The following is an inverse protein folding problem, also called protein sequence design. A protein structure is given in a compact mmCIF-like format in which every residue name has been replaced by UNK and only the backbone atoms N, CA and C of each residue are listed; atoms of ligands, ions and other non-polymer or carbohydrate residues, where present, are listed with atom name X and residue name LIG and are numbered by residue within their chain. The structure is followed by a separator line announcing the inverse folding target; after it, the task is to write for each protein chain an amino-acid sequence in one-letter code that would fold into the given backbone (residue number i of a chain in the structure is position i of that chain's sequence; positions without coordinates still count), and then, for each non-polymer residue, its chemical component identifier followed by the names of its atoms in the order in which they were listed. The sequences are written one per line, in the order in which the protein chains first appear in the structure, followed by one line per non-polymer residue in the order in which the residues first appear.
data_IF_899152246559
#
_entry.id   IF_899152246559
#
_cell.length_a   1.000
_cell.length_b   1.000
_cell.length_c   1.000
_cell.angle_alpha   90.00
_cell.angle_beta   90.00
_cell.angle_gamma   90.00
#
_symmetry.space_group_name_H-M   'P 1'
#
loop_
_entity.id
_entity.type
_entity.pdbx_description
1 polymer ?
#
# COMPACT_ATOMS: atom_id res chain seq x y z
N UNK A 1 5.57 31.96 7.82
CA UNK A 1 5.96 33.32 7.47
C UNK A 1 5.04 33.89 8.14
N UNK A 2 5.02 35.06 9.28
CA UNK A 2 4.52 35.48 10.43
C UNK A 2 4.03 36.69 9.61
N UNK A 3 2.54 37.17 9.81
CA UNK A 3 1.83 38.60 9.17
C UNK A 3 3.14 40.04 9.69
N UNK A 4 4.12 39.87 10.75
CA UNK A 4 4.47 40.96 10.84
C UNK A 4 5.35 41.14 10.47
N UNK A 5 6.36 39.99 9.85
CA UNK A 5 7.45 39.73 8.85
C UNK A 5 6.89 39.99 7.41
N UNK A 6 5.28 39.56 7.23
CA UNK A 6 5.66 39.87 5.32
C UNK A 6 5.10 41.47 5.22
N UNK A 7 4.46 42.06 6.49
CA UNK A 7 4.18 43.49 6.63
C UNK A 7 5.43 44.53 6.39
N UNK A 8 6.36 43.97 7.49
CA UNK A 8 7.93 44.85 7.27
C UNK A 8 8.30 44.77 6.18
N UNK A 9 8.61 43.70 5.25
CA UNK A 9 8.99 43.33 3.75
C UNK A 9 8.18 43.89 3.02
N UNK A 10 7.08 43.97 2.85
CA UNK A 10 6.04 45.19 1.81
C UNK A 10 6.47 46.54 2.10
N UNK A 11 6.61 46.75 3.56
CA UNK A 11 6.79 48.43 3.99
C UNK A 11 8.30 48.68 3.19
N UNK A 12 9.38 47.73 3.81
CA UNK A 12 10.79 48.06 3.08
C UNK A 12 10.86 48.30 1.51
N UNK A 13 10.20 47.08 1.33
CA UNK A 13 9.94 47.23 -0.85
C UNK A 13 9.09 48.30 -1.07
N UNK A 14 8.44 48.80 -0.55
CA UNK A 14 7.22 50.12 -0.89
C UNK A 14 7.51 51.10 0.28
N UNK A 15 9.01 51.45 0.26
CA UNK A 15 9.40 52.39 0.93
C UNK A 15 8.82 53.22 2.16
N UNK A 16 8.49 52.61 3.26
CA UNK A 16 7.81 53.21 4.09
C UNK A 16 8.94 53.74 4.91
N UNK A 17 8.65 55.20 5.59
CA UNK A 17 9.16 55.38 6.66
C UNK A 17 8.92 54.87 8.16
N UNK A 18 10.23 54.83 9.11
CA UNK A 18 10.14 54.02 10.11
C UNK A 18 9.16 54.18 11.01
N UNK A 19 8.30 55.59 11.26
CA UNK A 19 7.23 55.64 12.23
C UNK A 19 6.48 55.35 11.55
N UNK A 20 5.73 55.29 10.56
CA UNK A 20 4.40 54.69 9.54
C UNK A 20 4.33 53.56 9.29
N UNK A 21 5.49 52.48 9.70
CA UNK A 21 5.87 51.84 9.33
C UNK A 21 5.80 50.48 10.71
N UNK A 22 5.77 51.89 12.02
CA UNK A 22 5.82 51.10 13.50
C UNK A 22 4.17 51.41 13.56
N UNK A 23 3.77 52.50 13.04
CA UNK A 23 2.20 52.99 13.41
C UNK A 23 1.64 51.87 12.84
N UNK A 24 1.70 51.11 11.86
CA UNK A 24 0.62 49.88 10.86
C UNK A 24 0.82 48.82 11.66
N UNK A 25 2.40 48.20 12.19
CA UNK A 25 2.58 46.73 12.81
C UNK A 25 2.02 46.88 14.48
N UNK A 26 1.88 48.38 14.87
CA UNK A 26 1.08 48.49 16.11
C UNK A 26 -0.36 48.33 16.37
N UNK A 27 -0.86 48.78 15.20
CA UNK A 27 -2.35 49.20 14.70
C UNK A 27 -2.96 47.24 14.30
N UNK A 28 -1.97 46.83 13.56
CA UNK A 28 -2.17 45.21 13.56
C UNK A 28 -2.19 44.31 15.00
N UNK A 29 -1.03 44.62 15.63
CA UNK A 29 -1.24 44.08 16.88
C UNK A 29 -2.00 44.16 17.96
N UNK A 30 -2.78 45.44 17.95
CA UNK A 30 -3.69 45.77 18.46
C UNK A 30 -5.21 45.27 18.28
N UNK A 31 -5.05 45.27 16.75
CA UNK A 31 -6.54 44.62 16.54
C UNK A 31 -6.60 43.17 16.21
N UNK A 32 -6.94 42.22 16.99
CA UNK A 32 -6.68 40.93 16.72
C UNK A 32 -7.82 40.25 15.48
N UNK A 33 -8.97 41.23 14.73
CA UNK A 33 -9.84 40.82 13.77
C UNK A 33 -8.65 41.57 12.48
N UNK A 34 -8.08 42.77 12.46
CA UNK A 34 -7.49 42.48 11.25
C UNK A 34 -6.24 41.90 11.19
N UNK A 35 -5.28 41.69 12.37
CA UNK A 35 -4.52 40.74 12.31
C UNK A 35 -4.76 38.96 11.54
N UNK A 36 -6.08 38.51 12.25
CA UNK A 36 -6.99 37.68 11.11
C UNK A 36 -6.77 38.03 9.77
N UNK A 37 -7.38 38.91 9.47
CA UNK A 37 -7.78 39.51 8.05
C UNK A 37 -6.41 39.32 7.18
N UNK A 38 -5.45 39.74 7.68
CA UNK A 38 -4.12 40.12 7.23
C UNK A 38 -3.37 38.46 7.23
N UNK A 39 -4.08 37.67 7.94
CA UNK A 39 -2.78 36.31 7.88
C UNK A 39 -3.72 35.17 6.72
N UNK A 40 -5.32 35.89 7.05
CA UNK A 40 -5.60 34.62 5.74
C UNK A 40 -5.32 35.07 4.23
N UNK A 41 -5.21 36.65 4.19
CA UNK A 41 -5.02 37.09 2.65
C UNK A 41 -3.43 36.36 2.65
N UNK A 42 -2.41 36.95 3.43
CA UNK A 42 -0.82 36.10 3.31
C UNK A 42 -1.15 34.97 2.61
N UNK A 43 -1.59 33.75 3.45
CA UNK A 43 -2.01 32.47 3.35
C UNK A 43 -2.74 32.16 2.34
N UNK A 44 -3.52 32.78 1.83
CA UNK A 44 -4.69 32.72 0.27
C UNK A 44 -3.37 32.95 -0.69
N UNK A 45 -2.63 34.22 -0.70
CA UNK A 45 -1.47 34.81 -2.12
C UNK A 45 -0.44 33.15 -1.69
N UNK A 46 -0.11 33.04 -0.51
CA UNK A 46 1.02 31.74 -0.67
C UNK A 46 0.36 30.69 -1.38
N UNK A 47 -0.84 30.00 -0.92
CA UNK A 47 -1.35 29.13 -2.03
C UNK A 47 -1.56 29.29 -3.17
N UNK A 48 -2.12 30.50 -3.89
CA UNK A 48 -1.86 30.92 -5.05
C UNK A 48 -0.81 30.66 -6.05
N UNK A 49 0.21 31.14 -4.92
CA UNK A 49 1.91 31.16 -5.87
C UNK A 49 2.11 29.60 -6.00
N UNK A 50 1.36 28.52 -5.22
CA UNK A 50 1.99 27.45 -4.38
C UNK A 50 1.68 26.51 -5.61
N UNK A 51 0.03 26.89 -5.58
CA UNK A 51 -0.73 26.29 -6.81
C UNK A 51 -0.65 27.01 -8.53
N UNK A 52 0.50 27.56 -8.72
CA UNK A 52 0.44 28.52 -10.21
C UNK A 52 1.90 27.59 -9.95
N UNK A 53 3.15 27.87 -9.24
CA UNK A 53 4.17 26.37 -9.67
C UNK A 53 3.57 25.28 -10.03
N UNK A 54 3.11 24.86 -9.29
CA UNK A 54 2.40 23.33 -9.53
C UNK A 54 1.45 23.05 -10.82
N UNK A 55 1.16 23.94 -11.01
CA UNK A 55 0.02 23.97 -13.08
C UNK A 55 1.45 24.21 -13.71
N UNK A 56 2.72 25.41 -13.61
CA UNK A 56 3.17 25.27 -14.68
C UNK A 56 4.08 23.84 -14.64
N UNK A 57 4.71 23.35 -13.99
CA UNK A 57 5.40 22.30 -13.45
C UNK A 57 3.96 21.12 -14.07
N UNK A 58 2.88 21.06 -13.77
CA UNK A 58 2.25 19.64 -14.63
C UNK A 58 1.82 20.11 -16.03
N UNK A 59 1.79 21.40 -16.44
CA UNK A 59 1.73 21.65 -18.28
C UNK A 59 2.83 21.62 -18.49
N UNK A 60 4.19 21.58 -18.20
CA UNK A 60 5.24 21.34 -18.84
C UNK A 60 5.45 19.21 -19.17
N UNK A 61 5.24 19.07 -17.73
CA UNK A 61 5.14 17.65 -17.58
C UNK A 61 4.03 17.02 -19.02
N UNK A 62 3.27 17.57 -18.80
CA UNK A 62 1.79 17.27 -19.80
C UNK A 62 2.54 17.40 -21.22
N UNK A 63 3.13 18.43 -21.73
CA UNK A 63 3.74 18.99 -23.08
C UNK A 63 5.01 17.82 -23.58
N UNK A 64 5.98 17.42 -21.99
CA UNK A 64 6.82 16.40 -22.98
C UNK A 64 6.15 14.77 -23.02
N UNK A 65 4.77 14.98 -22.17
CA UNK A 65 4.31 13.90 -22.52
C UNK A 65 4.03 13.25 -23.73
N UNK A 66 2.97 14.50 -24.43
CA UNK A 66 2.48 14.79 -25.63
C UNK A 66 3.31 14.66 -26.60
N UNK A 67 4.79 15.07 -26.46
CA UNK A 67 5.95 15.05 -27.48
C UNK A 67 6.24 13.85 -27.04
N UNK A 68 6.38 13.05 -26.50
CA UNK A 68 6.63 11.35 -26.24
C UNK A 68 5.74 10.32 -27.08
N UNK A 69 4.27 10.99 -27.36
CA UNK A 69 3.30 10.27 -27.58
C UNK A 69 3.18 10.64 -29.08
N UNK A 70 3.46 11.65 -29.73
CA UNK A 70 3.68 12.22 -31.35
C UNK A 70 5.12 11.18 -31.80
N UNK A 71 5.99 10.77 -30.80
CA UNK A 71 7.26 10.15 -31.48
C UNK A 71 6.85 8.60 -31.55
N UNK A 72 6.44 8.01 -30.15
CA UNK A 72 5.54 6.65 -30.59
C UNK A 72 4.54 6.58 -31.49
N UNK A 73 3.98 7.26 -31.71
CA UNK A 73 3.06 7.27 -32.77
C UNK A 73 3.68 7.39 -34.66
N UNK A 74 4.91 8.04 -34.38
CA UNK A 74 5.23 8.16 -35.38
C UNK A 74 5.97 7.18 -35.62
N UNK A 75 6.70 6.05 -35.07
CA UNK A 75 7.46 5.22 -34.77
C UNK A 75 6.51 3.86 -35.25
N UNK A 76 5.04 4.08 -34.75
CA UNK A 76 4.12 3.26 -35.13
C UNK A 76 3.79 3.08 -36.66
N UNK A 77 3.48 3.88 -36.67
CA UNK A 77 3.46 4.55 -37.72
C UNK A 77 4.42 3.72 -39.42
N UNK A 78 5.79 4.19 -38.99
CA UNK A 78 6.65 3.60 -39.58
C UNK A 78 6.83 2.15 -39.11
N UNK A 79 7.05 1.74 -38.04
CA UNK A 79 6.62 0.54 -38.65
C UNK A 79 5.62 -0.76 -38.84
N UNK A 80 4.31 0.28 -39.12
CA UNK A 80 3.28 -0.27 -39.63
C UNK A 80 3.73 -0.49 -41.06
N UNK A 81 4.04 0.98 -41.86
CA UNK A 81 4.00 1.04 -43.80
C UNK A 81 4.77 0.29 -43.82
N UNK A 82 6.58 -0.41 -42.70
CA UNK A 82 7.38 -1.41 -43.43
C UNK A 82 6.93 -2.79 -43.43
N UNK A 83 5.58 -2.91 -41.68
CA UNK A 83 5.20 -4.54 -42.13
C UNK A 83 4.46 -4.62 -43.15
N UNK A 84 4.01 -3.64 -44.24
CA UNK A 84 2.99 -3.12 -45.37
C UNK A 84 4.04 -3.70 -46.36
N UNK A 85 5.11 -3.44 -46.40
CA UNK A 85 6.04 -3.59 -47.27
C UNK A 85 7.00 -4.62 -47.55
N UNK A 86 7.18 -5.26 -46.11
CA UNK A 86 7.46 -6.42 -45.97
C UNK A 86 6.16 -7.49 -46.55
N UNK A 87 5.06 -7.60 -46.08
CA UNK A 87 3.89 -8.23 -46.49
C UNK A 87 3.92 -8.18 -48.20
N UNK A 88 3.95 -6.96 -49.00
CA UNK A 88 3.85 -6.76 -49.98
C UNK A 88 4.73 -7.85 -50.76
N UNK A 89 6.28 -7.91 -50.10
CA UNK A 89 7.48 -8.55 -51.06
C UNK A 89 7.58 -9.97 -50.75
N UNK A 90 6.78 -10.30 -49.54
CA UNK A 90 6.04 -11.93 -49.22
C UNK A 90 5.42 -12.25 -50.46
N UNK A 91 4.29 -11.61 -50.68
CA UNK A 91 3.33 -11.48 -51.37
C UNK A 91 3.38 -11.71 -52.88
N UNK A 92 4.37 -10.68 -53.44
CA UNK A 92 5.41 -10.51 -54.40
C UNK A 92 6.26 -11.83 -54.72
N UNK A 93 6.83 -12.52 -53.76
CA UNK A 93 7.95 -13.54 -53.65
C UNK A 93 7.12 -14.79 -53.95
N UNK A 94 5.89 -15.10 -53.95
CA UNK A 94 4.95 -16.13 -54.38
C UNK A 94 5.16 -16.93 -53.29
N UNK A 95 3.96 -17.47 -52.12
CA UNK A 95 4.00 -18.79 -51.75
C UNK A 95 4.59 -20.04 -52.71
N UNK A 96 5.38 -20.50 -52.74
CA UNK A 96 6.54 -21.55 -53.14
C UNK A 96 7.45 -22.10 -52.33
N UNK A 97 6.92 -23.15 -52.09
CA UNK A 97 7.56 -24.52 -51.01
C UNK A 97 9.00 -24.66 -51.41
N UNK A 98 9.71 -23.61 -51.45
CA UNK A 98 11.74 -24.27 -52.56
C UNK A 98 12.35 -23.48 -52.03
N UNK A 99 13.63 -24.58 -50.94
CA UNK A 99 14.63 -23.73 -50.31
C UNK A 99 15.80 -22.62 -50.71
N UNK A 100 14.99 -21.35 -50.57
CA UNK A 100 16.00 -20.45 -51.32
C UNK A 100 17.70 -20.41 -51.08
N UNK A 101 18.46 -21.31 -51.72
CA UNK A 101 19.73 -20.72 -51.35
C UNK A 101 20.56 -19.82 -51.32
N UNK A 102 21.01 -19.07 -50.22
CA UNK A 102 21.38 -17.80 -50.24
C UNK A 102 22.91 -17.73 -50.24
N UNK A 103 23.46 -17.57 -51.64
CA UNK A 103 25.34 -17.23 -52.09
C UNK A 103 24.93 -15.69 -51.64
N UNK A 104 25.41 -15.10 -50.87
CA UNK A 104 26.36 -13.83 -50.62
C UNK A 104 26.48 -13.47 -48.80
N UNK A 105 27.81 -13.42 -48.79
CA UNK A 105 28.10 -13.36 -47.52
C UNK A 105 28.61 -12.13 -46.71
N UNK A 106 27.94 -11.50 -46.09
CA UNK A 106 27.91 -10.45 -44.71
C UNK A 106 26.70 -9.74 -44.13
N UNK A 107 25.98 -10.94 -43.97
CA UNK A 107 24.63 -10.33 -42.44
C UNK A 107 25.26 -10.93 -40.88
N UNK A 108 25.61 -10.03 -40.67
CA UNK A 108 26.14 -9.62 -39.03
C UNK A 108 24.52 -10.81 -38.39
N UNK A 109 24.78 -11.92 -37.61
CA UNK A 109 23.83 -12.52 -36.95
C UNK A 109 22.73 -11.70 -36.27
N UNK A 110 22.91 -10.60 -35.31
CA UNK A 110 22.30 -9.57 -35.16
C UNK A 110 21.40 -8.71 -35.77
N UNK A 111 21.38 -8.63 -37.25
CA UNK A 111 20.64 -7.99 -38.05
C UNK A 111 19.44 -8.53 -38.61
N UNK A 112 18.81 -9.74 -38.35
CA UNK A 112 18.20 -10.91 -39.07
C UNK A 112 16.70 -9.62 -38.54
N UNK A 113 15.80 -8.92 -39.76
CA UNK A 113 14.57 -8.84 -39.07
C UNK A 113 13.88 -9.40 -38.57
N UNK A 114 12.84 -9.75 -37.23
CA UNK A 114 12.14 -10.56 -37.19
C UNK A 114 11.19 -11.44 -37.54
N UNK A 115 10.91 -12.42 -38.26
CA UNK A 115 9.89 -13.29 -39.03
C UNK A 115 8.78 -13.06 -38.29
N UNK A 116 8.05 -12.80 -39.41
CA UNK A 116 5.99 -12.97 -38.82
C UNK A 116 5.83 -13.46 -37.74
N UNK A 117 6.36 -14.78 -37.73
CA UNK A 117 6.20 -15.68 -36.62
C UNK A 117 6.67 -15.12 -35.29
N UNK A 118 7.78 -14.70 -35.02
CA UNK A 118 8.79 -14.38 -34.28
C UNK A 118 7.80 -12.95 -33.67
N UNK A 119 7.78 -12.09 -34.55
CA UNK A 119 6.88 -10.85 -34.18
C UNK A 119 5.73 -11.35 -33.47
N UNK A 120 5.03 -12.27 -34.23
CA UNK A 120 3.69 -12.84 -33.66
C UNK A 120 3.79 -13.03 -32.34
N UNK A 121 4.54 -13.98 -31.97
CA UNK A 121 5.46 -14.59 -31.01
C UNK A 121 5.58 -13.55 -29.74
N UNK A 122 6.51 -12.54 -30.05
CA UNK A 122 6.84 -11.34 -29.30
C UNK A 122 5.52 -10.46 -28.76
N UNK A 123 4.09 -10.24 -29.89
CA UNK A 123 3.36 -9.85 -29.15
C UNK A 123 2.47 -10.59 -28.14
N UNK A 124 2.56 -11.54 -28.57
CA UNK A 124 1.44 -12.50 -27.80
C UNK A 124 2.26 -12.55 -26.18
N UNK A 125 3.42 -12.84 -26.06
CA UNK A 125 4.35 -12.66 -24.49
C UNK A 125 4.38 -11.05 -24.31
N UNK A 126 4.19 -10.33 -25.04
CA UNK A 126 4.22 -9.34 -24.22
C UNK A 126 2.69 -8.74 -23.83
N UNK A 127 1.55 -9.54 -24.33
CA UNK A 127 0.51 -8.87 -24.52
C UNK A 127 -0.42 -9.86 -22.91
N UNK A 128 0.70 -11.32 -22.76
CA UNK A 128 0.49 -12.27 -22.08
C UNK A 128 1.08 -11.60 -20.61
N UNK A 129 1.91 -10.50 -20.73
CA UNK A 129 2.48 -9.89 -19.78
C UNK A 129 2.15 -8.92 -18.88
N UNK A 130 0.88 -7.97 -19.96
CA UNK A 130 0.14 -6.97 -19.57
C UNK A 130 -1.20 -7.51 -18.68
N UNK A 131 -1.59 -8.71 -19.13
CA UNK A 131 -3.07 -9.38 -18.73
C UNK A 131 -2.16 -9.93 -17.33
N UNK A 132 -1.07 -10.83 -17.23
CA UNK A 132 -0.86 -10.78 -16.06
C UNK A 132 -0.32 -10.09 -14.66
N UNK A 133 -0.14 -8.85 -15.66
CA UNK A 133 0.56 -7.86 -14.40
C UNK A 133 -0.87 -7.08 -14.24
N UNK A 134 -1.59 -7.33 -14.72
CA UNK A 134 -3.30 -6.38 -14.26
C UNK A 134 -3.93 -7.54 -13.27
N UNK A 135 -4.03 -8.73 -14.00
CA UNK A 135 -4.29 -9.84 -13.01
C UNK A 135 -4.08 -9.79 -11.45
N UNK A 136 -2.66 -9.52 -11.76
CA UNK A 136 -1.38 -9.15 -10.38
C UNK A 136 -2.58 -8.15 -9.37
N UNK A 137 -2.14 -7.16 -10.17
CA UNK A 137 -2.88 -5.78 -9.50
C UNK A 137 -4.42 -5.90 -9.03
N UNK A 138 -4.82 -6.33 -9.45
CA UNK A 138 -6.56 -6.99 -9.28
C UNK A 138 -6.76 -7.82 -7.66
N UNK A 139 -5.72 -8.49 -7.89
CA UNK A 139 -5.70 -9.61 -7.36
C UNK A 139 -5.10 -8.87 -5.41
N UNK A 140 -4.17 -8.18 -6.00
CA UNK A 140 -3.34 -7.05 -4.84
C UNK A 140 -4.49 -6.20 -4.17
N UNK A 141 -4.95 -5.63 -4.96
CA UNK A 141 -6.64 -4.66 -4.87
C UNK A 141 -7.75 -4.96 -4.06
N UNK A 142 -8.30 -6.64 -4.65
CA UNK A 142 -9.13 -6.87 -3.62
C UNK A 142 -8.59 -7.69 -2.79
N UNK A 143 -7.56 -7.85 -2.14
CA UNK A 143 -6.64 -8.61 -0.87
C UNK A 143 -6.39 -6.93 0.05
N UNK A 144 -6.39 -6.46 -0.71
CA UNK A 144 -5.92 -4.70 0.57
C UNK A 144 -7.26 -4.75 1.01
N UNK A 145 -8.57 -4.24 -0.16
CA UNK A 145 -9.96 -4.18 0.39
C UNK A 145 -10.34 -4.81 1.23
N UNK A 146 -10.03 -6.09 1.04
CA UNK A 146 -11.16 -7.75 1.98
C UNK A 146 -10.11 -7.06 3.43
N UNK A 147 -8.95 -6.95 3.00
CA UNK A 147 -8.35 -6.70 4.74
C UNK A 147 -8.03 -5.71 6.17
N UNK A 148 -8.37 -4.51 4.96
CA UNK A 148 -8.36 -2.81 5.62
C UNK A 148 -9.42 -1.92 4.81
N UNK A 149 -10.51 -2.79 4.31
CA UNK A 149 -11.00 -1.93 3.85
C UNK A 149 -11.00 -0.47 3.16
N UNK A 150 -9.85 -0.20 2.74
CA UNK A 150 -9.19 0.57 1.90
C UNK A 150 -8.72 0.84 0.82
N UNK A 151 -8.98 1.44 -0.35
CA UNK A 151 -7.98 0.82 -1.22
C UNK A 151 -7.11 0.95 -1.27
N UNK A 152 -5.97 -0.05 -2.45
CA UNK A 152 -4.98 -0.20 -2.84
C UNK A 152 -4.09 1.32 -2.87
N UNK A 153 -3.38 1.82 -2.26
CA UNK A 153 -2.31 2.93 -2.54
C UNK A 153 -1.47 2.48 -3.35
N UNK A 154 -1.89 2.32 -4.68
CA UNK A 154 -1.01 1.89 -5.83
C UNK A 154 0.11 2.40 -5.90
N UNK A 155 0.19 3.52 -5.74
CA UNK A 155 1.36 4.70 -6.01
C UNK A 155 1.99 4.54 -5.40
N UNK A 156 2.07 3.95 -3.92
CA UNK A 156 2.61 3.83 -2.90
C UNK A 156 3.81 3.01 -3.21
N UNK A 157 2.92 1.67 -3.37
CA UNK A 157 3.48 0.29 -3.50
C UNK A 157 4.66 0.80 -4.55
N UNK A 158 4.14 1.24 -5.63
CA UNK A 158 4.96 1.34 -7.24
C UNK A 158 6.54 1.71 -6.88
N UNK A 159 5.98 2.79 -6.01
CA UNK A 159 7.39 3.41 -5.48
C UNK A 159 8.46 2.86 -4.19
N UNK A 160 7.69 2.25 -3.55
CA UNK A 160 8.52 1.19 -2.88
C UNK A 160 8.85 -0.05 -3.77
N UNK A 161 8.49 -0.47 -4.99
CA UNK A 161 8.75 -1.45 -5.57
C UNK A 161 10.18 -1.24 -6.38
N UNK A 162 9.65 0.20 -6.69
CA UNK A 162 11.05 0.52 -7.43
C UNK A 162 12.34 0.69 -6.55
N UNK A 163 12.37 1.59 -5.24
CA UNK A 163 12.88 1.74 -4.76
C UNK A 163 14.15 0.34 -3.87
N UNK A 164 13.21 -0.80 -4.11
CA UNK A 164 13.71 -2.02 -3.41
C UNK A 164 13.98 -2.64 -4.87
N UNK A 165 14.16 -2.54 -5.98
CA UNK A 165 13.96 -3.62 -6.95
C UNK A 165 13.44 -4.59 -6.64
N UNK A 166 11.97 -4.51 -6.08
CA UNK A 166 11.28 -5.84 -5.96
C UNK A 166 10.01 -5.95 -6.58
N UNK A 167 9.89 -7.24 -7.33
CA UNK A 167 8.32 -7.51 -7.77
C UNK A 167 7.09 -6.74 -7.16
N UNK A 168 6.40 -6.34 -8.02
CA UNK A 168 4.95 -5.94 -7.46
C UNK A 168 4.49 -6.53 -6.07
N UNK A 169 4.28 -7.94 -6.66
CA UNK A 169 3.59 -8.24 -4.99
C UNK A 169 4.40 -8.28 -3.90
N UNK A 170 5.86 -8.79 -4.02
CA UNK A 170 6.61 -8.88 -3.02
C UNK A 170 6.88 -7.47 -2.10
N UNK A 171 6.96 -6.54 -3.00
CA UNK A 171 6.55 -5.01 -2.44
C UNK A 171 5.56 -5.03 -2.06
N UNK A 172 4.64 -5.11 -2.55
CA UNK A 172 2.67 -4.91 -1.56
C UNK A 172 3.22 -5.66 -0.43
N UNK A 173 3.52 -7.22 0.04
CA UNK A 173 3.21 -7.89 1.14
C UNK A 173 4.84 -7.41 1.93
N UNK A 174 5.58 -6.84 1.88
CA UNK A 174 6.72 -5.89 2.95
C UNK A 174 6.25 -4.72 2.70
N UNK A 175 5.37 -3.91 2.03
CA UNK A 175 4.98 -2.48 2.41
C UNK A 175 3.46 -2.97 3.54
N UNK A 176 2.69 -4.07 3.21
CA UNK A 176 1.89 -3.94 4.08
C UNK A 176 2.30 -4.48 5.39
N UNK A 177 3.21 -5.47 5.65
CA UNK A 177 3.87 -5.67 6.80
C UNK A 177 3.61 -5.68 8.07
N UNK A 178 4.03 -4.44 8.06
CA UNK A 178 3.66 -3.38 9.82
C UNK A 178 2.40 -3.01 9.93
N UNK A 179 1.86 -3.02 9.13
CA UNK A 179 -0.23 -2.71 9.08
C UNK A 179 -0.46 -3.75 9.55
N UNK A 180 -0.39 -5.26 8.99
CA UNK A 180 -0.85 -6.44 8.80
C UNK A 180 -0.01 -7.19 10.71
N UNK A 181 0.91 -6.97 11.00
CA UNK A 181 1.17 -6.93 12.55
C UNK A 181 0.44 -6.24 13.59
N UNK A 182 0.14 -4.85 13.06
CA UNK A 182 -0.76 -4.04 13.97
C UNK A 182 -2.15 -4.66 13.96
N UNK A 183 -2.44 -5.00 12.84
CA UNK A 183 -3.56 -5.56 13.12
C UNK A 183 -4.23 -6.85 13.52
N UNK A 184 -2.96 -7.44 13.76
CA UNK A 184 -3.41 -9.05 14.30
C UNK A 184 -2.90 -8.78 15.95
N UNK A 185 -2.30 -7.51 16.43
CA UNK A 185 -2.06 -7.45 17.50
C UNK A 185 -3.52 -7.01 18.26
N UNK A 186 -4.15 -6.10 17.41
CA UNK A 186 -5.30 -5.63 17.70
C UNK A 186 -6.77 -6.51 17.86
N UNK A 187 -6.73 -7.58 16.59
CA UNK A 187 -7.56 -8.24 16.69
C UNK A 187 -7.33 -9.51 17.82
N UNK A 188 -5.70 -9.84 18.17
CA UNK A 188 -5.93 -10.69 19.53
C UNK A 188 -6.60 -9.85 21.09
N UNK A 189 -6.01 -8.60 20.82
CA UNK A 189 -6.83 -8.10 22.36
C UNK A 189 -8.05 -7.52 22.12
N UNK A 190 -8.85 -7.52 21.03
CA UNK A 190 -10.11 -7.58 20.92
C UNK A 190 -10.45 -9.22 21.36
N UNK A 191 -10.28 -10.26 20.68
CA UNK A 191 -10.34 -11.69 20.84
C UNK A 191 -10.60 -12.00 22.42
N UNK A 192 -9.58 -11.53 22.65
CA UNK A 192 -9.17 -11.51 24.38
C UNK A 192 -10.02 -10.96 25.21
N UNK A 193 -10.59 -9.58 24.81
CA UNK A 193 -11.25 -8.97 25.41
C UNK A 193 -12.85 -9.85 25.46
N UNK A 194 -13.22 -10.26 24.33
CA UNK A 194 -14.57 -10.34 23.97
C UNK A 194 -14.30 -12.18 24.74
N UNK A 195 -13.57 -12.79 24.89
CA UNK A 195 -14.10 -13.82 25.06
C UNK A 195 -13.82 -13.40 27.09
N UNK A 196 -13.14 -13.50 27.56
CA UNK A 196 -13.35 -12.41 28.98
C UNK A 196 -14.56 -12.29 29.55
N UNK A 197 -15.31 -11.34 28.76
CA UNK A 197 -16.90 -11.09 28.46
C UNK A 197 -17.51 -12.39 28.43
N UNK A 198 -17.64 -13.43 27.75
CA UNK A 198 -18.32 -14.02 27.40
C UNK A 198 -18.22 -15.31 28.68
N UNK A 199 -16.69 -15.59 28.82
CA UNK A 199 -16.50 -15.96 30.09
C UNK A 199 -16.81 -15.76 31.53
N UNK A 200 -17.24 -14.33 31.45
CA UNK A 200 -17.81 -13.64 32.95
C UNK A 200 -19.47 -13.88 32.76
N UNK A 201 -19.92 -13.53 31.47
CA UNK A 201 -21.24 -13.78 31.24
C UNK A 201 -21.72 -15.73 31.45
N UNK A 202 -21.16 -16.19 30.83
CA UNK A 202 -20.94 -17.62 30.96
C UNK A 202 -21.16 -18.38 32.54
N UNK A 203 -20.05 -17.42 33.64
CA UNK A 203 -19.88 -17.49 34.78
C UNK A 203 -20.76 -17.65 35.47
N UNK A 204 -21.23 -16.20 35.25
CA UNK A 204 -22.60 -15.70 36.10
C UNK A 204 -23.90 -16.25 35.79
N UNK A 205 -23.63 -16.55 34.68
CA UNK A 205 -25.37 -17.68 34.18
C UNK A 205 -25.13 -19.16 34.76
N UNK A 206 -23.83 -19.86 35.21
CA UNK A 206 -23.83 -20.55 35.93
C UNK A 206 -24.16 -20.51 37.20
N UNK A 207 -23.87 -19.68 38.03
CA UNK A 207 -23.93 -19.24 39.36
C UNK A 207 -25.31 -18.81 39.85
N UNK A 208 -25.91 -18.31 38.52
CA UNK A 208 -27.52 -18.16 38.51
C UNK A 208 -28.12 -18.89 38.63
N UNK A 209 -28.29 -20.32 38.01
CA UNK A 209 -28.74 -21.72 37.64
C UNK A 209 -29.58 -21.87 39.45
N UNK A 210 -30.96 -21.81 39.56
CA UNK A 210 -31.03 -22.76 40.88
C UNK A 210 -30.43 -24.15 40.36
N UNK A 211 -29.91 -24.66 42.21
CA UNK A 211 -30.02 -25.99 42.21
C UNK A 211 -31.20 -26.54 41.77
N UNK A 212 -31.07 -26.99 40.73
CA UNK A 212 -32.11 -27.96 40.29
C UNK A 212 -31.83 -29.35 41.15
N UNK A 213 -32.64 -29.66 42.04
CA UNK A 213 -32.74 -30.86 42.71
C UNK A 213 -32.67 -32.31 42.00
N UNK A 214 -31.05 -32.66 42.05
CA UNK A 214 -31.17 -33.89 41.76
C UNK A 214 -30.40 -34.22 40.77
N UNK A 215 -28.99 -34.65 40.68
CA UNK A 215 -27.96 -35.57 40.72
C UNK A 215 -27.05 -35.64 40.88
N UNK A 216 -26.11 -36.21 42.10
CA UNK A 216 -24.83 -36.08 42.20
C UNK A 216 -23.66 -36.34 41.00
N UNK A 217 -23.19 -34.90 40.72
CA UNK A 217 -22.51 -34.65 39.69
C UNK A 217 -21.32 -33.62 39.23
N UNK A 218 -21.47 -33.12 40.86
CA UNK A 218 -20.08 -31.93 41.60
C UNK A 218 -19.14 -32.97 40.24
N UNK A 219 -18.36 -33.34 39.68
CA UNK A 219 -17.10 -33.14 39.17
C UNK A 219 -16.36 -33.69 40.39
N UNK A 220 -15.66 -34.92 40.91
CA UNK A 220 -14.67 -35.45 41.66
C UNK A 220 -13.62 -34.57 42.44
N UNK A 221 -12.65 -33.74 41.07
CA UNK A 221 -12.26 -32.68 41.33
C UNK A 221 -12.24 -31.36 42.13
N UNK A 222 -13.55 -31.22 42.06
CA UNK A 222 -14.23 -29.84 43.36
C UNK A 222 -14.04 -30.48 44.80
N UNK A 223 -14.59 -31.76 45.06
CA UNK A 223 -15.24 -32.01 45.98
C UNK A 223 -13.37 -32.61 46.91
N UNK A 224 -12.50 -32.84 46.69
CA UNK A 224 -11.57 -33.48 47.20
C UNK A 224 -10.86 -32.07 47.13
N UNK A 225 -10.97 -30.69 46.96
CA UNK A 225 -10.11 -29.69 47.51
C UNK A 225 -10.87 -29.18 48.82
N UNK A 226 -12.17 -29.38 49.15
CA UNK A 226 -12.71 -29.16 50.12
C UNK A 226 -12.85 -30.15 51.58
N UNK A 227 -12.87 -30.89 51.74
CA UNK A 227 -12.65 -32.07 52.41
C UNK A 227 -11.41 -32.58 53.55
N UNK A 228 -10.14 -31.23 52.93
CA UNK A 228 -9.20 -31.40 53.92
C UNK A 228 -9.19 -29.78 54.73
N UNK A 229 -9.93 -29.67 55.56
CA UNK A 229 -10.04 -28.56 56.30
C UNK A 229 -8.48 -29.11 57.43
N UNK A 230 -7.63 -29.39 57.14
CA UNK A 230 -6.29 -29.57 57.86
C UNK A 230 -5.12 -28.95 57.36
N UNK A 231 -4.34 -28.44 57.58
CA UNK A 231 -3.32 -28.09 56.62
C UNK A 231 -3.35 -27.92 55.08
N UNK A 232 -2.88 -26.31 54.49
CA UNK A 232 -3.15 -26.24 53.41
C UNK A 232 -1.51 -26.49 52.73
N UNK A 233 -1.57 -27.75 51.84
CA UNK A 233 -0.25 -27.65 51.40
C UNK A 233 -0.17 -26.70 50.20
N UNK A 234 1.03 -26.86 50.13
CA UNK A 234 1.12 -25.69 48.75
C UNK A 234 0.48 -26.05 47.23
N UNK A 235 -0.10 -25.15 46.89
CA UNK A 235 -0.67 -26.12 45.84
C UNK A 235 -0.27 -26.30 44.27
N UNK A 236 0.70 -25.07 44.32
CA UNK A 236 2.24 -25.20 43.34
C UNK A 236 3.04 -26.59 43.56
N UNK A 237 3.22 -27.19 44.79
CA UNK A 237 3.83 -28.13 44.99
C UNK A 237 3.16 -29.82 44.91
N UNK A 238 1.60 -29.58 44.66
CA UNK A 238 1.01 -30.70 44.34
C UNK A 238 0.75 -30.96 43.04
N UNK A 239 0.76 -29.41 42.54
CA UNK A 239 0.98 -29.59 40.84
C UNK A 239 2.06 -30.02 40.11
N UNK A 240 2.85 -29.45 40.58
CA UNK A 240 4.10 -30.01 40.27
C UNK A 240 4.81 -31.29 40.44
N UNK A 241 4.40 -32.28 41.53
CA UNK A 241 4.31 -33.55 41.83
C UNK A 241 3.10 -34.46 40.54
N UNK A 242 1.64 -34.29 40.47
CA UNK A 242 1.11 -34.42 39.48
C UNK A 242 1.70 -34.45 38.49
N UNK A 243 2.34 -33.33 37.74
CA UNK A 243 2.63 -33.27 36.60
C UNK A 243 4.32 -34.22 36.54
N UNK A 244 5.01 -34.26 37.58
CA UNK A 244 6.30 -35.34 37.46
C UNK A 244 5.45 -36.61 37.34
N UNK A 245 4.80 -37.30 37.85
CA UNK A 245 3.59 -38.66 37.89
C UNK A 245 3.43 -38.96 36.71
N UNK A 246 2.62 -37.66 35.90
CA UNK A 246 2.06 -37.78 34.82
C UNK A 246 2.80 -38.39 33.56
N UNK A 247 3.91 -37.43 33.76
CA UNK A 247 5.30 -38.16 32.85
C UNK A 247 6.07 -38.79 32.85
N UNK A 248 6.34 -39.22 33.80
CA UNK A 248 6.70 -40.50 34.42
C UNK A 248 5.71 -42.00 33.57
N UNK A 249 4.83 -41.91 33.88
CA UNK A 249 3.86 -43.45 32.89
C UNK A 249 3.50 -42.61 31.66
N UNK A 250 4.31 -41.79 30.87
CA UNK A 250 4.23 -41.69 29.74
C UNK A 250 5.26 -42.28 29.19
N UNK A 251 6.61 -42.52 29.61
CA UNK A 251 7.54 -42.90 29.16
C UNK A 251 7.43 -44.19 29.38
N UNK A 252 7.79 -44.94 27.66
CA UNK A 252 7.45 -46.52 27.18
C UNK A 252 8.50 -47.35 28.77
#
# INVERSE_FOLDING_TARGET
MEVTEYINTLAQEGGWDEDSRKAVLKAIGENPKAAEMFKRDVMARQDYSKNMDTLKTDKDAFEVSKTEQKTKETQWLKFYEDLKAIEAQQQAAGGGDDPIDSVDPQVTPDDKPLTRKEMSDYLAKRDDAYVSLLETTVNLQNSHQATFGEALPVTEVKKFAAEHQLPLQQAYDKFIEPRLIKKREDDLVASKKASYEEGVLKGRSEQQSPPDAGTTGGSEFLQNVRSTEGDKPDGLAAFTEGWHEAAAKASP
#
